data_IF_070854997248
#
_entry.id   IF_070854997248
#
_cell.length_a   1.000
_cell.length_b   1.000
_cell.length_c   1.000
_cell.angle_alpha   90.00
_cell.angle_beta   90.00
_cell.angle_gamma   90.00
#
_symmetry.space_group_name_H-M   'P 1'
#
loop_
_entity.id
_entity.type
_entity.pdbx_description
1 polymer ?
#
# COMPACT_ATOMS: atom_id res chain seq x y z
N UNK A 1 42.26 30.52 -14.55
CA UNK A 1 41.94 28.79 -14.66
C UNK A 1 42.00 28.39 -15.91
N UNK A 2 42.32 27.46 -16.19
CA UNK A 2 43.07 26.80 -17.36
C UNK A 2 41.69 26.19 -18.20
N UNK A 3 41.40 26.71 -19.46
CA UNK A 3 40.05 25.47 -20.11
C UNK A 3 40.44 24.17 -19.96
N UNK A 4 41.01 23.69 -20.10
CA UNK A 4 42.13 22.48 -20.29
C UNK A 4 41.47 21.85 -18.99
N UNK A 5 41.94 22.09 -17.46
CA UNK A 5 41.25 21.20 -16.49
C UNK A 5 39.59 21.62 -15.98
N UNK A 6 38.89 22.05 -16.81
CA UNK A 6 37.76 22.18 -16.59
C UNK A 6 37.09 21.00 -17.54
N UNK A 7 37.70 21.14 -18.77
CA UNK A 7 37.21 19.82 -19.86
C UNK A 7 37.83 18.79 -19.22
N UNK A 8 38.91 18.00 -18.54
CA UNK A 8 38.85 17.13 -17.88
C UNK A 8 37.93 16.20 -16.84
N UNK A 9 37.68 17.37 -16.12
CA UNK A 9 36.70 17.27 -14.65
C UNK A 9 35.76 17.12 -15.07
N UNK A 10 34.87 17.65 -16.32
CA UNK A 10 33.75 17.73 -17.20
C UNK A 10 33.16 16.45 -17.47
N UNK A 11 34.61 15.68 -18.27
CA UNK A 11 34.61 14.54 -18.89
C UNK A 11 35.03 13.50 -18.21
N UNK A 12 35.58 13.46 -16.57
CA UNK A 12 35.48 12.31 -15.65
C UNK A 12 33.95 12.41 -14.79
N UNK A 13 33.84 13.95 -14.39
CA UNK A 13 32.16 13.90 -14.46
C UNK A 13 31.26 12.62 -15.00
N UNK A 14 30.86 13.06 -16.60
CA UNK A 14 30.40 12.27 -17.18
C UNK A 14 30.56 10.73 -17.54
N UNK A 15 31.91 10.12 -17.46
CA UNK A 15 32.12 8.77 -17.11
C UNK A 15 32.12 8.59 -15.87
N UNK A 16 31.83 9.23 -15.15
CA UNK A 16 31.15 8.43 -13.62
C UNK A 16 29.56 8.45 -13.76
N UNK A 17 29.23 9.90 -14.20
CA UNK A 17 27.71 9.71 -14.70
C UNK A 17 27.19 8.10 -15.37
N UNK A 18 27.72 8.20 -16.50
CA UNK A 18 27.12 6.97 -17.53
C UNK A 18 27.79 5.58 -16.89
N UNK A 19 28.92 5.84 -15.79
CA UNK A 19 28.95 4.16 -15.16
C UNK A 19 28.10 3.86 -14.09
N UNK A 20 27.47 4.75 -13.09
CA UNK A 20 26.76 5.04 -12.47
C UNK A 20 25.20 4.59 -13.00
N UNK A 21 25.02 5.05 -14.14
CA UNK A 21 23.72 4.62 -15.14
C UNK A 21 23.85 3.23 -15.67
N UNK A 22 24.90 2.70 -16.00
CA UNK A 22 24.71 1.44 -16.48
C UNK A 22 24.81 0.43 -15.16
N UNK A 23 25.71 0.18 -14.27
CA UNK A 23 25.43 -0.51 -12.97
C UNK A 23 23.85 -0.22 -12.59
N UNK A 24 23.38 1.28 -12.45
CA UNK A 24 21.67 0.89 -11.92
C UNK A 24 20.92 0.27 -12.90
N UNK A 25 21.24 0.58 -14.03
CA UNK A 25 19.98 -0.45 -15.02
C UNK A 25 20.69 -2.00 -14.59
N UNK A 26 21.66 -2.30 -14.73
CA UNK A 26 21.79 -3.55 -14.39
C UNK A 26 21.74 -4.16 -12.99
N UNK A 27 21.64 -3.49 -11.89
CA UNK A 27 20.70 -3.57 -10.38
C UNK A 27 19.08 -3.27 -10.99
N UNK A 28 18.89 -2.46 -11.22
CA UNK A 28 17.06 -2.26 -11.05
C UNK A 28 17.16 -3.98 -11.78
N UNK A 29 17.42 -4.25 -13.30
CA UNK A 29 17.14 -5.52 -13.26
C UNK A 29 17.38 -6.51 -12.76
N UNK A 30 18.22 -6.08 -11.28
CA UNK A 30 18.22 -7.54 -10.34
C UNK A 30 16.85 -6.94 -9.07
N UNK A 31 16.33 -5.56 -8.99
CA UNK A 31 15.78 -5.38 -8.12
C UNK A 31 13.74 -6.47 -8.65
N UNK A 32 13.91 -7.11 -9.78
CA UNK A 32 12.92 -8.49 -9.87
C UNK A 32 13.08 -9.48 -8.79
N UNK A 33 14.24 -9.47 -8.24
CA UNK A 33 14.14 -9.86 -7.02
C UNK A 33 13.68 -9.88 -5.85
N UNK A 34 12.29 -10.13 -5.82
CA UNK A 34 11.05 -9.95 -5.24
C UNK A 34 11.48 -10.49 -3.49
N UNK A 35 12.26 -10.84 -3.18
CA UNK A 35 13.05 -10.90 -1.69
C UNK A 35 13.90 -10.10 -1.94
N UNK A 36 14.85 -9.91 -2.09
CA UNK A 36 15.29 -8.69 -1.37
C UNK A 36 14.79 -7.62 -1.26
N UNK A 37 13.17 -6.83 -1.68
CA UNK A 37 12.59 -5.79 -1.99
C UNK A 37 12.13 -5.99 -0.43
N UNK A 38 11.40 -7.54 -0.32
CA UNK A 38 10.62 -7.79 0.35
C UNK A 38 10.71 -7.77 2.10
N UNK A 39 12.42 -8.44 1.97
CA UNK A 39 12.79 -8.77 3.03
C UNK A 39 13.32 -7.71 3.97
N UNK A 40 13.64 -6.63 3.95
CA UNK A 40 13.46 -5.43 4.33
C UNK A 40 13.95 -4.46 4.09
N UNK A 41 14.24 -3.93 2.83
CA UNK A 41 14.40 -2.62 2.34
C UNK A 41 12.88 -1.77 2.33
N UNK A 42 12.03 -2.65 2.31
CA UNK A 42 10.76 -1.90 2.01
C UNK A 42 9.76 -2.40 3.18
N UNK A 43 9.11 -1.51 3.81
CA UNK A 43 7.89 -1.78 4.87
C UNK A 43 7.07 -2.16 4.31
N UNK A 44 6.20 -2.87 4.55
CA UNK A 44 4.42 -2.68 3.90
C UNK A 44 3.58 -3.24 4.63
N UNK A 45 2.58 -2.54 5.02
CA UNK A 45 1.60 -2.96 6.04
C UNK A 45 0.32 -2.12 5.02
N UNK A 46 -0.25 -3.38 4.27
CA UNK A 46 -1.13 -3.03 3.98
C UNK A 46 -2.77 -3.65 3.84
N UNK A 47 -3.31 -4.21 5.00
CA UNK A 47 -4.16 -4.59 5.94
C UNK A 47 -3.94 -3.60 7.72
N UNK A 48 -3.86 -2.49 7.38
CA UNK A 48 -3.70 -1.54 8.50
C UNK A 48 -4.58 -1.26 9.73
N UNK A 49 -4.57 -1.55 10.93
CA UNK A 49 -5.33 -1.54 11.83
C UNK A 49 -6.23 0.19 12.24
N UNK A 50 -7.77 -0.10 11.40
CA UNK A 50 -8.19 1.18 12.07
C UNK A 50 -8.94 1.24 13.41
N UNK A 51 -9.35 -0.15 13.78
CA UNK A 51 -9.93 -0.41 14.77
C UNK A 51 -9.17 -0.48 16.21
N UNK A 52 -9.68 0.70 16.93
CA UNK A 52 -8.89 0.53 18.32
C UNK A 52 -10.09 -0.78 19.08
N UNK A 53 -9.72 -0.95 20.08
CA UNK A 53 -11.24 -1.89 21.01
C UNK A 53 -11.97 -0.82 21.18
N UNK A 54 -11.69 0.86 21.43
CA UNK A 54 -12.64 1.53 21.74
C UNK A 54 -13.48 2.10 20.36
N UNK A 55 -13.02 1.95 19.68
CA UNK A 55 -13.81 1.83 18.14
C UNK A 55 -14.76 1.28 17.73
N UNK A 56 -14.67 -0.30 18.24
CA UNK A 56 -15.29 -1.21 18.42
C UNK A 56 -16.46 -1.08 19.47
N UNK A 57 -16.18 -0.66 20.18
CA UNK A 57 -17.35 -0.25 21.45
C UNK A 57 -17.95 0.78 20.73
N UNK A 58 -17.55 1.95 20.46
CA UNK A 58 -18.33 2.95 19.67
C UNK A 58 -19.42 3.05 18.74
N UNK A 59 -18.69 1.55 17.70
CA UNK A 59 -19.56 1.19 16.75
C UNK A 59 -20.90 0.50 17.25
N UNK A 60 -20.29 -0.30 18.05
CA UNK A 60 -21.67 -1.12 18.99
C UNK A 60 -22.63 -0.32 19.58
N UNK A 61 -22.28 0.46 20.40
CA UNK A 61 -23.34 1.62 20.67
C UNK A 61 -23.50 2.34 20.08
N UNK A 62 -22.95 3.14 19.18
CA UNK A 62 -23.46 3.88 18.15
C UNK A 62 -24.62 3.38 17.22
N UNK A 63 -24.10 1.97 16.50
CA UNK A 63 -25.66 1.15 16.26
C UNK A 63 -26.63 0.80 17.12
N UNK A 64 -26.47 0.67 18.30
CA UNK A 64 -27.46 -0.09 19.27
C UNK A 64 -28.34 1.31 19.45
N UNK A 65 -27.68 2.68 19.54
CA UNK A 65 -28.62 3.96 20.17
C UNK A 65 -29.21 4.05 18.66
N UNK A 66 -28.42 4.25 17.33
CA UNK A 66 -29.16 4.84 16.11
C UNK A 66 -29.29 4.30 15.30
N UNK A 67 -30.07 2.60 15.93
CA UNK A 67 -30.71 1.66 14.66
C UNK A 67 -29.52 2.09 13.40
N UNK A 68 -28.76 1.95 13.79
CA UNK A 68 -27.84 1.86 13.02
C UNK A 68 -27.41 3.12 11.29
N UNK A 69 -27.67 4.10 11.74
CA UNK A 69 -28.13 5.53 10.87
C UNK A 69 -26.54 6.02 10.68
N UNK A 70 -25.78 6.06 12.50
CA UNK A 70 -24.44 6.50 12.30
C UNK A 70 -23.59 5.42 11.94
N UNK A 71 -24.15 4.44 11.38
CA UNK A 71 -22.82 3.03 10.87
C UNK A 71 -22.01 3.99 9.63
N UNK A 72 -22.45 4.73 8.96
CA UNK A 72 -22.02 5.24 7.67
C UNK A 72 -20.74 5.87 8.14
N UNK A 73 -20.48 7.22 8.99
CA UNK A 73 -19.49 7.88 9.63
C UNK A 73 -18.85 7.02 10.35
N UNK A 74 -19.19 5.94 11.00
CA UNK A 74 -17.91 5.30 11.90
C UNK A 74 -17.11 4.80 10.68
N UNK A 75 -17.56 3.77 9.64
CA UNK A 75 -17.14 3.19 8.59
C UNK A 75 -16.03 4.28 7.60
N UNK A 76 -16.61 5.91 7.59
CA UNK A 76 -15.48 6.74 7.39
C UNK A 76 -14.50 6.76 8.11
N UNK A 77 -14.79 6.80 9.67
CA UNK A 77 -13.70 7.27 10.12
C UNK A 77 -12.90 6.10 10.21
N UNK A 78 -12.92 4.91 10.36
CA UNK A 78 -12.05 3.97 10.49
C UNK A 78 -11.19 3.75 9.56
N UNK A 79 -11.58 3.69 7.83
CA UNK A 79 -11.32 3.56 6.78
C UNK A 79 -10.22 4.52 6.67
N UNK A 80 -10.27 6.03 7.15
CA UNK A 80 -9.55 7.03 7.61
C UNK A 80 -8.28 7.09 8.07
N UNK A 81 -8.77 6.29 9.22
CA UNK A 81 -7.23 5.63 9.99
C UNK A 81 -6.34 4.89 9.59
N UNK A 82 -7.01 3.55 9.22
CA UNK A 82 -6.90 2.30 8.19
C UNK A 82 -5.45 2.91 6.97
N UNK A 83 -6.04 3.86 6.38
CA UNK A 83 -5.47 4.62 5.24
C UNK A 83 -4.16 5.31 5.72
N UNK A 84 -4.07 5.94 6.86
CA UNK A 84 -3.34 6.84 7.66
C UNK A 84 -2.24 5.63 8.18
N UNK A 85 -2.52 4.22 8.79
CA UNK A 85 -1.51 3.48 9.52
C UNK A 85 -0.76 2.87 7.90
N UNK A 86 -1.43 2.61 6.85
CA UNK A 86 -0.94 1.83 5.58
C UNK A 86 0.41 2.24 5.61
N UNK A 87 1.24 1.80 5.15
CA UNK A 87 2.88 2.14 4.34
C UNK A 87 3.01 1.06 3.55
N UNK A 88 3.15 1.65 2.83
CA UNK A 88 3.21 0.99 1.09
C UNK A 88 4.97 1.90 0.45
N UNK A 89 5.79 1.01 -0.36
CA UNK A 89 7.33 1.78 -0.63
C UNK A 89 7.57 2.02 0.18
N UNK A 90 7.99 2.22 1.50
CA UNK A 90 8.27 3.03 2.62
C UNK A 90 7.76 4.45 2.54
N UNK A 91 6.05 4.56 2.58
CA UNK A 91 5.70 5.56 2.06
C UNK A 91 4.00 5.75 3.06
N UNK A 92 3.52 6.26 3.92
CA UNK A 92 2.33 6.47 4.16
C UNK A 92 1.37 6.60 3.55
N UNK A 93 -0.09 6.51 3.30
CA UNK A 93 -1.12 6.75 2.59
C UNK A 93 -1.02 8.31 3.39
N UNK A 94 -2.18 9.22 2.62
CA UNK A 94 -2.85 9.75 3.28
C UNK A 94 -4.30 9.74 2.85
N UNK A 95 -4.96 10.37 3.55
CA UNK A 95 -6.54 10.35 3.45
C UNK A 95 -7.31 11.89 3.07
N UNK A 96 -7.50 12.63 2.75
CA UNK A 96 -8.27 13.47 2.25
C UNK A 96 -9.38 13.98 2.76
N UNK A 97 -9.28 14.66 4.05
CA UNK A 97 -11.16 14.55 4.96
C UNK A 97 -11.80 15.39 4.61
N UNK A 98 -11.43 16.39 3.95
CA UNK A 98 -12.36 17.22 3.09
C UNK A 98 -13.82 17.03 3.45
N UNK A 99 -14.17 17.83 4.65
CA UNK A 99 -15.53 17.78 5.40
C UNK A 99 -16.99 16.82 5.00
N UNK A 100 -16.74 15.59 4.41
CA UNK A 100 -17.98 15.18 3.42
C UNK A 100 -18.29 14.62 4.24
N UNK A 101 -19.85 14.72 4.65
CA UNK A 101 -20.71 13.88 5.29
C UNK A 101 -20.97 13.58 3.74
N UNK A 102 -21.08 13.50 2.70
CA UNK A 102 -20.86 12.81 1.35
C UNK A 102 -20.57 11.50 1.30
N UNK A 103 -19.51 11.08 1.63
CA UNK A 103 -19.10 9.52 2.31
C UNK A 103 -20.03 8.64 2.63
N UNK A 104 -20.86 9.45 4.09
CA UNK A 104 -21.25 8.47 4.93
C UNK A 104 -22.71 8.82 3.90
N UNK A 105 -23.38 9.40 3.29
CA UNK A 105 -24.37 8.75 2.61
C UNK A 105 -24.19 8.33 1.49
N UNK A 106 -22.91 8.10 0.91
CA UNK A 106 -22.29 6.93 -0.70
C UNK A 106 -22.68 5.72 0.66
N UNK A 107 -22.29 5.69 1.33
CA UNK A 107 -21.87 4.46 2.00
C UNK A 107 -23.71 4.00 2.59
N UNK A 108 -24.49 4.77 3.29
CA UNK A 108 -26.19 4.91 3.44
C UNK A 108 -26.42 3.96 2.09
N UNK A 109 -26.24 4.57 0.84
CA UNK A 109 -26.90 4.40 -0.43
C UNK A 109 -26.73 3.13 -1.00
N UNK A 110 -24.98 3.03 -0.69
CA UNK A 110 -24.63 1.52 -1.13
C UNK A 110 -25.44 0.00 -0.11
N UNK A 111 -25.03 0.45 0.91
CA UNK A 111 -26.07 -0.82 2.29
C UNK A 111 -27.41 -1.17 1.46
N UNK A 112 -27.68 -0.04 1.46
CA UNK A 112 -29.63 0.35 1.24
C UNK A 112 -29.62 -0.74 -0.64
N UNK A 113 -28.81 -0.44 -1.23
CA UNK A 113 -28.75 -0.81 -2.84
C UNK A 113 -28.40 -2.85 -2.29
N UNK A 114 -27.13 -2.82 -1.60
CA UNK A 114 -27.22 -3.96 -1.31
C UNK A 114 -28.34 -4.65 -0.40
N UNK A 115 -28.81 -4.31 0.06
CA UNK A 115 -29.73 -5.31 0.96
C UNK A 115 -31.04 -5.70 -0.32
N UNK A 116 -31.59 -4.00 -0.84
CA UNK A 116 -32.73 -4.07 -2.08
C UNK A 116 -32.05 -5.38 -2.69
N UNK A 117 -30.85 -5.78 -3.46
CA UNK A 117 -30.63 -6.08 -4.51
C UNK A 117 -29.94 -7.63 -3.93
N UNK A 118 -30.38 -7.87 -2.76
CA UNK A 118 -29.73 -9.31 -1.92
C UNK A 118 -28.18 -9.53 -2.13
N UNK A 119 -27.49 -8.51 -2.20
CA UNK A 119 -25.82 -8.49 -2.29
C UNK A 119 -25.59 -8.56 -3.72
N UNK A 120 -26.08 -8.79 -4.86
CA UNK A 120 -25.97 -8.95 -6.22
C UNK A 120 -25.68 -7.27 -6.62
N UNK A 121 -25.62 -6.00 -5.81
CA UNK A 121 -25.10 -4.90 -6.34
C UNK A 121 -23.78 -5.16 -6.10
N UNK A 122 -23.09 -5.92 -5.14
CA UNK A 122 -21.57 -6.05 -4.87
C UNK A 122 -21.43 -7.03 -5.82
N UNK A 123 -21.87 -8.21 -5.85
CA UNK A 123 -21.47 -8.93 -6.91
C UNK A 123 -21.14 -8.82 -8.41
N UNK A 124 -21.97 -8.04 -8.64
CA UNK A 124 -21.72 -7.36 -9.72
C UNK A 124 -20.80 -6.14 -10.28
N UNK A 125 -19.94 -5.81 -8.70
CA UNK A 125 -19.40 -4.80 -8.97
C UNK A 125 -19.51 -3.57 -8.75
N UNK A 126 -20.74 -3.04 -9.32
CA UNK A 126 -21.29 -1.55 -8.68
C UNK A 126 -20.71 -1.16 -7.65
N UNK A 127 -21.00 -1.82 -6.28
CA UNK A 127 -20.10 -1.17 -5.07
C UNK A 127 -18.73 -0.57 -5.54
N UNK A 128 -17.93 -1.58 -6.15
CA UNK A 128 -16.95 -1.14 -6.44
C UNK A 128 -17.03 0.15 -7.16
N UNK A 129 -17.39 0.11 -8.32
CA UNK A 129 -17.48 1.30 -9.19
C UNK A 129 -17.76 3.01 -8.76
N UNK A 130 -19.14 2.71 -7.82
CA UNK A 130 -19.91 4.00 -7.39
C UNK A 130 -19.16 4.17 -6.02
N UNK A 131 -18.62 3.27 -5.34
CA UNK A 131 -18.90 3.95 -3.49
C UNK A 131 -17.07 3.78 -3.62
N UNK A 132 -16.56 2.29 -3.74
CA UNK A 132 -15.45 2.09 -2.94
C UNK A 132 -14.12 2.89 -3.75
N UNK A 133 -14.38 3.48 -5.24
CA UNK A 133 -13.62 4.57 -6.15
C UNK A 133 -13.92 5.58 -5.42
N UNK A 134 -14.87 6.16 -4.51
CA UNK A 134 -14.86 7.64 -3.83
C UNK A 134 -13.76 7.87 -2.70
N UNK A 135 -13.18 6.36 -2.26
CA UNK A 135 -12.56 6.14 -1.18
C UNK A 135 -11.19 6.18 -1.36
N UNK A 136 -11.13 5.72 -2.81
CA UNK A 136 -9.66 5.15 -3.44
C UNK A 136 -9.38 6.97 -3.77
N UNK A 137 -9.80 7.98 -5.05
CA UNK A 137 -10.12 9.22 -5.31
C UNK A 137 -9.91 9.84 -3.67
N UNK A 138 -9.75 9.43 -2.51
CA UNK A 138 -8.86 10.38 -1.51
C UNK A 138 -8.04 9.90 -1.41
N UNK A 139 -7.57 8.97 -1.13
CA UNK A 139 -6.07 8.49 -1.15
C UNK A 139 -5.11 9.13 -2.06
N UNK A 140 -4.13 10.01 -1.00
CA UNK A 140 -3.02 10.38 -1.97
C UNK A 140 -1.48 9.83 -1.04
N UNK A 141 -0.93 9.85 -2.23
CA UNK A 141 0.85 9.47 -1.32
C UNK A 141 0.89 10.63 -0.56
N UNK A 142 1.28 10.33 1.11
CA UNK A 142 1.65 10.85 2.18
C UNK A 142 3.47 10.91 2.30
N UNK A 143 3.92 11.28 3.06
CA UNK A 143 5.57 11.32 3.61
C UNK A 143 6.29 10.15 4.05
N UNK A 144 7.37 10.41 3.60
CA UNK A 144 7.95 9.07 4.33
C UNK A 144 7.80 8.42 5.65
N UNK A 145 7.84 6.84 5.34
CA UNK A 145 7.35 6.17 7.12
C UNK A 145 8.81 6.53 7.64
N UNK A 146 8.77 6.74 8.68
CA UNK A 146 9.94 7.17 9.17
C UNK A 146 11.30 6.24 9.27
N UNK A 147 12.41 7.41 8.75
CA UNK A 147 13.53 7.12 8.08
C UNK A 147 13.86 7.17 9.43
N UNK A 148 14.14 5.88 9.91
CA UNK A 148 15.10 5.96 11.70
C UNK A 148 16.74 5.79 11.05
N UNK A 149 16.91 6.84 12.28
CA UNK A 149 18.02 7.62 12.55
C UNK A 149 19.41 6.37 12.49
N UNK A 150 19.49 5.24 11.59
CA UNK A 150 20.18 4.16 11.70
C UNK A 150 20.68 4.66 10.29
N UNK A 151 22.00 4.30 9.98
CA UNK A 151 22.76 4.52 9.06
C UNK A 151 23.36 3.52 8.37
N UNK A 152 22.03 2.61 8.05
CA UNK A 152 21.78 1.98 6.97
C UNK A 152 21.20 2.37 5.52
N UNK A 153 22.01 2.36 4.26
CA UNK A 153 21.27 2.59 3.31
C UNK A 153 20.02 2.07 3.02
N UNK A 154 20.01 1.08 3.61
CA UNK A 154 18.74 0.27 3.10
C UNK A 154 17.23 0.66 3.68
N UNK A 155 17.45 1.61 4.85
CA UNK A 155 16.47 2.34 5.64
C UNK A 155 16.07 3.25 4.47
N UNK A 156 16.73 3.92 3.25
CA UNK A 156 16.79 5.04 2.89
C UNK A 156 15.48 4.98 1.53
N UNK A 157 15.49 4.02 0.87
CA UNK A 157 15.08 3.39 -0.34
C UNK A 157 13.62 3.75 0.04
N UNK A 158 13.21 5.26 -0.49
CA UNK A 158 11.92 4.94 -1.05
C UNK A 158 10.76 5.52 -2.04
N UNK A 159 9.11 4.96 -2.51
CA UNK A 159 8.52 4.90 -3.46
C UNK A 159 8.39 6.60 -4.05
N UNK A 160 8.63 7.08 -4.88
CA UNK A 160 8.76 8.16 -5.16
C UNK A 160 7.80 8.46 -6.64
N UNK A 161 6.52 8.75 -6.63
CA UNK A 161 5.30 8.84 -7.17
C UNK A 161 5.59 9.99 -8.22
N UNK A 162 5.31 9.87 -9.58
CA UNK A 162 4.83 11.09 -10.35
C UNK A 162 4.27 11.82 -10.26
N UNK A 163 2.97 11.54 -9.59
CA UNK A 163 1.81 12.23 -9.24
C UNK A 163 1.47 12.01 -7.32
N UNK A 164 0.47 13.26 -7.19
CA UNK A 164 0.42 12.60 -5.91
C UNK A 164 -0.86 11.58 -5.28
N UNK A 165 -0.98 10.59 -6.90
CA UNK A 165 -1.53 9.32 -6.68
C UNK A 165 -3.18 9.35 -6.92
N UNK A 166 -3.75 10.48 -6.79
CA UNK A 166 -5.38 11.25 -6.27
C UNK A 166 -5.76 10.51 -7.71
N UNK A 167 -6.81 8.88 -7.30
CA UNK A 167 -7.67 8.81 -8.41
C UNK A 167 -6.51 7.98 -9.39
N UNK A 168 -5.62 7.67 -9.08
CA UNK A 168 -5.04 6.16 -9.68
C UNK A 168 -4.57 5.01 -8.96
N UNK A 169 -4.51 5.37 -7.36
CA UNK A 169 -5.02 4.35 -6.76
C UNK A 169 -6.39 3.45 -6.81
N UNK A 170 -6.16 2.39 -7.19
CA UNK A 170 -7.38 1.29 -6.50
C UNK A 170 -7.09 0.10 -5.37
N UNK A 171 -7.42 0.69 -4.29
CA UNK A 171 -7.10 -0.21 -3.12
C UNK A 171 -8.44 -0.69 -2.85
N UNK A 172 -9.72 -0.03 -2.25
CA UNK A 172 -10.71 -0.39 -2.10
C UNK A 172 -11.69 -0.59 -3.22
N UNK A 173 -11.53 0.08 -4.63
CA UNK A 173 -12.30 -0.64 -5.23
C UNK A 173 -11.92 -1.25 -6.24
N UNK A 174 -10.95 -2.14 -6.00
CA UNK A 174 -10.32 -3.62 -6.58
C UNK A 174 -11.27 -4.27 -6.81
N UNK A 175 -11.80 -4.66 -7.82
CA UNK A 175 -12.80 -5.64 -8.48
C UNK A 175 -12.50 -6.96 -9.21
N UNK A 176 -12.92 -7.78 -8.74
CA UNK A 176 -12.26 -9.23 -9.42
C UNK A 176 -12.96 -9.49 -10.55
N UNK A 177 -13.83 -9.51 -10.92
CA UNK A 177 -15.25 -9.63 -11.72
C UNK A 177 -16.28 -10.44 -11.39
N UNK A 178 -17.18 -10.70 -11.58
CA UNK A 178 -18.68 -11.03 -11.51
C UNK A 178 -17.98 -12.77 -11.10
N UNK A 179 -17.51 -13.47 -11.85
CA UNK A 179 -17.50 -15.03 -11.54
C UNK A 179 -16.36 -15.58 -10.41
N UNK A 180 -15.26 -14.15 -10.67
CA UNK A 180 -14.25 -14.30 -9.10
C UNK A 180 -15.08 -13.80 -7.91
N UNK A 181 -15.86 -12.79 -7.82
CA UNK A 181 -16.43 -12.72 -6.46
C UNK A 181 -17.20 -14.15 -6.38
N UNK A 182 -18.11 -14.42 -6.90
CA UNK A 182 -18.93 -15.42 -7.19
C UNK A 182 -18.19 -16.79 -6.27
N UNK A 183 -17.50 -17.03 -7.24
CA UNK A 183 -16.35 -18.25 -6.76
C UNK A 183 -15.99 -17.98 -5.33
N UNK A 184 -15.57 -16.57 -5.10
CA UNK A 184 -15.02 -16.09 -3.43
C UNK A 184 -16.48 -16.86 -2.56
N UNK A 185 -17.39 -16.22 -3.04
CA UNK A 185 -18.82 -15.94 -2.20
C UNK A 185 -18.89 -17.38 -1.90
N UNK A 186 -18.99 -18.61 -3.14
CA UNK A 186 -19.20 -19.70 -2.41
C UNK A 186 -18.17 -20.81 -1.82
N UNK A 187 -16.96 -20.36 -2.08
CA UNK A 187 -16.04 -20.67 -1.18
C UNK A 187 -16.16 -20.25 0.60
N UNK A 188 -16.34 -19.05 0.54
CA UNK A 188 -16.76 -18.61 1.66
C UNK A 188 -17.70 -19.60 2.55
N UNK A 189 -18.93 -19.71 1.68
CA UNK A 189 -20.52 -20.39 2.34
C UNK A 189 -20.14 -22.10 2.69
N UNK A 190 -18.97 -22.67 1.05
CA UNK A 190 -18.58 -24.03 2.09
C UNK A 190 -17.51 -24.22 2.95
N UNK A 191 -16.96 -23.05 3.29
CA UNK A 191 -15.83 -22.82 4.24
C UNK A 191 -17.04 -22.72 6.05
N UNK A 192 -18.23 -22.14 5.68
CA UNK A 192 -18.81 -22.31 7.08
C UNK A 192 -19.91 -23.50 7.28
N UNK A 193 -20.15 -24.18 6.20
CA UNK A 193 -20.28 -25.37 5.99
C UNK A 193 -19.25 -26.74 6.97
N UNK A 194 -18.23 -26.31 6.41
CA UNK A 194 -16.90 -27.11 6.69
C UNK A 194 -16.06 -26.64 7.97
N UNK A 195 -16.81 -25.85 8.95
CA UNK A 195 -16.22 -25.34 10.16
C UNK A 195 -15.51 -24.56 10.08
N UNK A 196 -14.72 -23.61 9.38
CA UNK A 196 -13.52 -22.87 8.75
C UNK A 196 -12.67 -23.52 8.41
N UNK A 197 -12.73 -24.69 7.95
CA UNK A 197 -11.58 -25.51 7.46
C UNK A 197 -10.70 -25.54 5.95
N UNK A 198 -11.71 -24.58 5.18
CA UNK A 198 -11.51 -24.29 3.91
C UNK A 198 -10.70 -22.62 3.73
N UNK A 199 -10.94 -22.24 5.23
CA UNK A 199 -9.95 -20.67 5.33
C UNK A 199 -9.19 -20.56 4.07
N UNK A 200 -7.91 -21.79 4.47
CA UNK A 200 -6.19 -21.34 3.75
C UNK A 200 -7.15 -21.23 2.56
N UNK A 201 -7.74 -21.74 1.57
CA UNK A 201 -8.37 -21.95 0.25
C UNK A 201 -8.68 -20.63 0.12
N UNK A 202 -9.66 -20.68 0.94
CA UNK A 202 -10.42 -19.11 0.42
C UNK A 202 -10.00 -17.78 0.48
N UNK A 203 -8.88 -17.95 1.18
CA UNK A 203 -8.27 -16.51 1.49
C UNK A 203 -7.28 -16.47 1.05
N UNK A 204 -6.55 -17.59 0.54
CA UNK A 204 -5.49 -17.51 -0.37
C UNK A 204 -6.23 -17.48 -2.08
N UNK A 205 -6.94 -18.11 -2.35
CA UNK A 205 -7.84 -17.62 -3.61
C UNK A 205 -8.07 -16.29 -4.02
N UNK A 206 -9.09 -15.52 -3.08
CA UNK A 206 -9.38 -14.58 -2.82
C UNK A 206 -8.13 -13.40 -2.95
N UNK A 207 -7.52 -13.29 -1.99
CA UNK A 207 -6.14 -12.17 -1.69
C UNK A 207 -5.26 -12.41 -2.67
N UNK A 208 -4.96 -13.65 -3.35
CA UNK A 208 -4.00 -13.83 -4.59
C UNK A 208 -4.71 -12.97 -5.79
N UNK A 209 -5.85 -13.22 -5.76
CA UNK A 209 -6.63 -12.01 -7.36
C UNK A 209 -7.10 -10.84 -6.59
N UNK A 210 -7.58 -10.72 -5.39
CA UNK A 210 -7.63 -9.24 -5.09
C UNK A 210 -6.00 -8.65 -5.67
N UNK A 211 -5.08 -8.91 -4.75
CA UNK A 211 -3.88 -8.10 -5.02
C UNK A 211 -3.49 -7.69 -6.30
N UNK A 212 -3.83 -8.76 -7.26
CA UNK A 212 -3.45 -8.84 -8.31
C UNK A 212 -4.03 -7.36 -9.50
N UNK A 213 -5.18 -7.40 -8.83
CA UNK A 213 -5.92 -5.73 -9.04
C UNK A 213 -5.67 -4.73 -8.27
N UNK A 214 -4.92 -4.47 -7.66
CA UNK A 214 -5.07 -3.41 -6.56
C UNK A 214 -3.70 -2.66 -7.63
N UNK A 215 -4.59 -1.33 -7.47
CA UNK A 215 -2.95 -0.36 -8.49
C UNK A 215 -2.60 0.58 -7.65
N UNK A 216 -0.94 0.47 -7.32
CA UNK A 216 -0.57 1.31 -6.14
C UNK A 216 -0.18 2.98 -6.88
N UNK A 217 -0.05 3.26 -8.43
CA UNK A 217 0.25 4.31 -9.27
C UNK A 217 1.62 4.34 -9.64
N UNK A 218 1.55 5.17 -10.19
CA UNK A 218 3.43 4.75 -11.43
C UNK A 218 4.02 6.00 -9.94
N UNK A 219 5.66 5.43 -10.45
CA UNK A 219 6.42 6.23 -9.33
C UNK A 219 7.51 5.01 -9.80
N UNK A 220 8.98 5.53 -8.56
CA UNK A 220 10.05 5.09 -9.05
C UNK A 220 10.91 4.64 -7.82
N UNK A 221 11.55 3.75 -7.03
CA UNK A 221 12.51 3.62 -5.87
C UNK A 221 13.65 4.60 -6.32
N UNK A 222 13.48 5.44 -4.87
CA UNK A 222 14.43 6.10 -4.74
C UNK A 222 15.11 6.68 -3.47
N UNK A 223 16.17 7.33 -3.66
CA UNK A 223 16.79 7.07 -2.04
C UNK A 223 16.99 8.52 -1.32
N UNK A 224 16.47 8.74 -0.46
CA UNK A 224 16.17 9.85 0.37
C UNK A 224 18.10 10.50 1.15
N UNK A 225 18.69 11.13 0.42
CA UNK A 225 19.65 11.91 1.03
C UNK A 225 19.52 11.75 2.26
N UNK A 226 20.71 11.67 3.11
CA UNK A 226 20.60 11.40 4.43
C UNK A 226 20.94 12.53 5.38
N UNK A 227 20.82 14.24 4.50
CA UNK A 227 20.89 15.34 5.09
C UNK A 227 19.41 15.96 4.63
N UNK A 228 18.42 15.10 3.99
CA UNK A 228 17.24 15.74 3.81
C UNK A 228 16.52 14.68 4.77
N UNK A 229 16.94 13.97 5.70
CA UNK A 229 15.93 12.78 6.56
C UNK A 229 15.90 13.96 7.84
N UNK A 230 16.49 14.93 8.41
CA UNK A 230 16.38 15.43 9.70
C UNK A 230 14.80 16.51 8.67
N UNK A 231 15.42 17.14 7.54
CA UNK A 231 14.55 17.94 6.93
C UNK A 231 12.91 17.48 6.66
N UNK A 232 12.86 16.57 6.92
CA UNK A 232 11.60 15.10 6.00
C UNK A 232 11.45 15.16 7.84
N UNK A 233 11.98 14.67 8.40
CA UNK A 233 11.35 14.25 10.02
C UNK A 233 10.76 15.89 10.62
N UNK A 234 11.30 17.04 10.35
CA UNK A 234 10.88 18.36 10.82
C UNK A 234 9.86 18.83 10.11
N UNK A 235 9.82 18.54 8.33
CA UNK A 235 8.83 18.80 7.69
C UNK A 235 7.18 18.11 8.09
N UNK A 236 7.33 16.96 8.64
CA UNK A 236 6.60 16.69 9.42
C UNK A 236 5.30 16.97 10.26
N UNK A 237 6.09 18.29 11.11
CA UNK A 237 5.95 18.47 12.94
C UNK A 237 5.52 20.63 12.05
N UNK A 238 6.10 21.11 10.90
CA UNK A 238 5.61 22.41 10.89
C UNK A 238 6.31 22.77 9.58
N UNK A 239 5.15 23.88 8.56
CA UNK A 239 5.39 24.70 6.93
C UNK A 239 6.72 24.11 6.43
N UNK A 240 6.59 23.99 5.29
CA UNK A 240 7.12 23.86 4.42
C UNK A 240 8.94 24.95 4.17
N UNK A 241 10.00 24.27 4.13
CA UNK A 241 11.12 25.04 3.98
C UNK A 241 11.43 24.85 2.51
N UNK A 242 11.85 24.65 1.27
CA UNK A 242 12.66 23.79 0.18
C UNK A 242 13.74 23.09 1.03
N UNK A 243 13.81 21.96 0.75
CA UNK A 243 15.00 21.04 1.30
C UNK A 243 16.29 21.84 0.25
N UNK A 244 17.51 22.50 0.66
CA UNK A 244 17.99 22.67 -0.38
C UNK A 244 19.31 21.61 -0.22
N UNK A 245 19.50 20.85 -0.70
CA UNK A 245 20.31 19.74 -1.29
C UNK A 245 21.37 20.78 -2.34
N UNK A 246 22.78 19.96 -1.50
CA UNK A 246 24.34 20.85 -1.97
C UNK A 246 24.13 19.75 -3.50
N UNK A 247 23.51 20.46 -4.53
CA UNK A 247 23.89 19.48 -6.01
C UNK A 247 25.05 18.92 -6.37
N UNK A 248 25.92 19.99 -5.47
CA UNK A 248 27.52 19.07 -5.52
C UNK A 248 28.18 18.00 -4.87
N UNK A 249 27.18 17.43 -4.50
CA UNK A 249 27.66 16.15 -3.13
C UNK A 249 26.94 15.01 -4.52
N UNK A 250 27.90 14.44 -4.85
CA UNK A 250 27.74 13.08 -6.07
C UNK A 250 27.21 11.92 -4.81
N UNK A 251 26.18 11.66 -4.61
CA UNK A 251 25.73 10.71 -3.38
C UNK A 251 25.82 9.35 -4.17
N UNK A 252 26.94 8.62 -4.18
CA UNK A 252 27.12 7.10 -4.88
C UNK A 252 26.62 6.11 -4.64
N UNK A 253 24.89 6.04 -5.16
CA UNK A 253 24.27 5.07 -5.01
C UNK A 253 23.25 4.75 -6.62
N UNK A 254 22.89 3.19 -6.61
CA UNK A 254 22.38 3.06 -7.91
C UNK A 254 21.34 3.41 -8.35
N UNK A 255 20.82 4.53 -7.65
CA UNK A 255 19.38 4.75 -7.14
C UNK A 255 19.00 6.42 -7.55
N UNK A 256 18.19 6.82 -8.17
CA UNK A 256 17.88 8.28 -8.32
C UNK A 256 17.86 8.56 -6.94
N UNK A 257 18.44 9.83 -6.83
CA UNK A 257 18.06 10.63 -5.44
C UNK A 257 16.68 11.23 -5.19
N UNK A 258 15.74 11.17 -4.50
CA UNK A 258 14.88 11.90 -4.54
C UNK A 258 14.76 13.09 -4.75
N UNK A 259 13.86 13.76 -4.91
CA UNK A 259 13.75 15.42 -5.33
C UNK A 259 14.88 15.44 -6.09
N UNK A 260 15.84 14.81 -7.17
CA UNK A 260 16.37 15.33 -8.06
C UNK A 260 15.97 15.39 -9.10
N UNK A 261 16.46 16.39 -10.71
CA UNK A 261 15.97 16.37 -11.91
C UNK A 261 16.36 14.72 -11.97
N UNK A 262 15.12 13.98 -12.94
CA UNK A 262 14.93 12.68 -13.47
C UNK A 262 16.38 12.66 -14.50
N UNK A 263 17.34 11.63 -14.35
CA UNK A 263 18.13 11.50 -15.71
C UNK A 263 17.57 10.62 -16.01
N UNK A 264 17.86 10.37 -17.81
CA UNK A 264 18.07 9.76 -18.38
C UNK A 264 18.61 8.51 -18.02
N UNK A 265 17.37 7.37 -18.41
CA UNK A 265 17.85 6.32 -17.65
C UNK A 265 16.96 5.51 -16.78
N UNK A 266 16.47 6.60 -15.59
CA UNK A 266 15.30 5.67 -14.43
C UNK A 266 13.99 5.65 -15.27
N UNK A 267 13.87 3.90 -15.42
CA UNK A 267 12.71 3.37 -15.49
C UNK A 267 11.27 4.04 -14.78
N UNK A 268 10.44 3.90 -14.65
CA UNK A 268 9.13 4.05 -14.25
C UNK A 268 8.92 2.90 -14.83
N UNK A 269 8.07 2.45 -12.65
CA UNK A 269 6.96 0.88 -12.88
C UNK A 269 5.81 1.71 -11.98
N UNK A 270 5.03 0.67 -12.10
CA UNK A 270 3.41 0.23 -12.02
C UNK A 270 3.83 -0.59 -10.30
N UNK A 271 3.41 0.12 -9.13
CA UNK A 271 3.67 -1.21 -8.01
C UNK A 271 2.34 -1.60 -8.10
N UNK A 272 3.02 -3.10 -7.99
CA UNK A 272 1.51 -4.34 -8.06
C UNK A 272 2.03 -4.77 -6.28
N UNK A 273 0.39 -5.31 -5.94
CA UNK A 273 0.77 -6.39 -4.61
C UNK A 273 0.50 -8.00 -5.41
N UNK A 274 1.30 -8.46 -4.56
CA UNK A 274 1.24 -10.32 -4.80
C UNK A 274 1.06 -10.52 -3.53
N UNK A 275 0.20 -11.66 -3.49
CA UNK A 275 -0.19 -12.46 -2.31
C UNK A 275 0.99 -13.69 -2.36
N UNK A 276 1.93 -13.97 -1.48
CA UNK A 276 3.00 -14.83 -1.64
C UNK A 276 2.83 -16.04 -1.04
N UNK A 277 1.58 -16.30 0.09
CA UNK A 277 1.38 -17.35 0.33
C UNK A 277 1.44 -18.89 0.31
N UNK A 278 2.49 -19.62 0.48
CA UNK A 278 2.34 -21.22 0.50
C UNK A 278 0.83 -21.18 1.16
N UNK A 279 0.11 -22.51 0.47
CA UNK A 279 -1.14 -23.52 0.58
C UNK A 279 -1.01 -23.88 2.40
N UNK A 280 0.32 -24.46 2.40
CA UNK A 280 0.74 -25.32 3.61
C UNK A 280 1.28 -24.30 4.93
N UNK A 281 1.76 -23.62 4.56
CA UNK A 281 1.64 -22.63 5.70
C UNK A 281 0.56 -21.60 5.97
N UNK A 282 -0.37 -21.22 5.68
CA UNK A 282 -1.63 -20.74 5.50
C UNK A 282 -2.64 -21.88 6.54
N UNK A 283 -2.53 -23.33 5.85
CA UNK A 283 -3.36 -24.31 6.58
C UNK A 283 -2.48 -24.71 8.32
N UNK A 284 -1.34 -24.85 8.46
CA UNK A 284 -0.61 -24.34 10.02
C UNK A 284 -1.25 -22.97 10.90
N UNK A 285 -0.83 -21.89 9.98
CA UNK A 285 -1.31 -20.66 10.91
C UNK A 285 -3.06 -21.03 10.92
N UNK A 286 -3.98 -21.57 9.95
CA UNK A 286 -5.75 -21.27 10.46
C UNK A 286 -5.70 -22.50 11.42
N UNK A 287 -5.02 -23.79 11.42
CA UNK A 287 -4.98 -24.54 12.59
C UNK A 287 -4.95 -24.35 13.81
N UNK A 288 -3.43 -23.90 13.88
CA UNK A 288 -3.19 -22.88 15.57
C UNK A 288 -3.97 -21.40 15.46
N UNK A 289 -4.59 -20.74 14.38
CA UNK A 289 -5.54 -19.84 14.81
C UNK A 289 -6.77 -20.48 15.76
N UNK A 290 -7.33 -21.57 14.91
CA UNK A 290 -8.76 -22.30 15.39
C UNK A 290 -8.55 -23.00 16.47
N UNK A 291 -7.20 -23.34 16.65
CA UNK A 291 -7.03 -24.31 18.30
C UNK A 291 -6.73 -23.08 19.32
N UNK A 292 -6.38 -21.99 19.02
CA UNK A 292 -6.77 -20.77 19.81
C UNK A 292 -7.76 -20.40 19.87
N UNK A 293 -8.53 -20.30 19.55
CA UNK A 293 -9.78 -20.07 19.24
C UNK A 293 -10.57 -20.83 20.39
N UNK A 294 -10.38 -22.69 20.00
CA UNK A 294 -10.90 -23.31 20.64
C UNK A 294 -10.60 -23.47 22.08
N UNK A 295 -9.74 -23.38 22.23
CA UNK A 295 -9.01 -23.34 24.10
C UNK A 295 -9.49 -22.10 24.34
N UNK A 296 -9.35 -20.91 23.99
CA UNK A 296 -9.74 -19.55 24.61
C UNK A 296 -11.82 -19.59 25.09
N UNK A 297 -12.36 -20.54 24.48
CA UNK A 297 -13.36 -20.42 24.22
C UNK A 297 -14.38 -19.18 23.47
N UNK A 298 -13.50 -19.06 22.55
CA UNK A 298 -13.96 -18.00 21.54
C UNK A 298 -12.99 -16.33 22.52
N UNK A 299 -12.54 -16.25 23.11
CA UNK A 299 -12.15 -15.27 24.28
C UNK A 299 -10.99 -14.59 23.00
N UNK A 300 -9.96 -15.11 22.70
CA UNK A 300 -9.00 -14.40 21.45
C UNK A 300 -9.79 -13.65 20.28
N UNK A 301 -11.36 -13.90 19.87
CA UNK A 301 -12.32 -13.47 18.90
C UNK A 301 -11.67 -11.64 18.89
N UNK A 302 -10.99 -11.15 20.20
CA UNK A 302 -11.19 -10.09 20.38
C UNK A 302 -9.70 -9.33 19.85
N UNK A 303 -8.50 -10.22 19.38
CA UNK A 303 -7.18 -9.60 19.20
C UNK A 303 -6.77 -10.15 18.28
N UNK A 304 -7.77 -11.59 17.50
CA UNK A 304 -8.03 -12.16 16.13
C UNK A 304 -7.55 -11.59 15.08
N UNK A 305 -8.22 -10.61 14.78
CA UNK A 305 -8.47 -9.91 14.10
C UNK A 305 -7.09 -9.31 13.80
N UNK A 306 -6.14 -8.41 14.80
CA UNK A 306 -5.25 -7.85 14.25
C UNK A 306 -3.15 -9.46 14.62
N UNK A 307 -3.85 -10.09 15.40
CA UNK A 307 -2.84 -11.58 14.96
C UNK A 307 -3.03 -12.02 13.04
N UNK A 308 -4.21 -12.14 12.47
CA UNK A 308 -4.62 -12.77 11.25
C UNK A 308 -3.80 -11.87 10.40
N UNK A 309 -4.60 -10.16 10.79
CA UNK A 309 -3.96 -9.25 10.05
C UNK A 309 -2.22 -8.92 10.05
N UNK A 310 -2.08 -9.19 10.78
CA UNK A 310 0.17 -8.91 10.89
C UNK A 310 0.31 -10.64 10.01
N UNK A 311 -0.11 -11.67 9.96
CA UNK A 311 0.07 -12.68 9.41
C UNK A 311 0.16 -12.54 8.08
N UNK A 312 -1.38 -12.27 7.35
CA UNK A 312 -1.11 -11.75 6.17
C UNK A 312 -0.73 -10.52 5.63
N UNK A 313 -0.13 -9.84 6.18
CA UNK A 313 0.70 -8.37 5.84
C UNK A 313 2.07 -9.03 5.52
N UNK A 314 2.90 -10.24 6.30
CA UNK A 314 4.22 -10.87 5.98
C UNK A 314 3.87 -11.41 4.64
N UNK A 315 2.72 -12.11 4.30
CA UNK A 315 2.70 -12.72 2.78
C UNK A 315 1.93 -11.65 1.67
N UNK A 316 2.00 -10.46 1.83
CA UNK A 316 1.86 -9.79 1.03
C UNK A 316 3.63 -9.12 0.45
N UNK A 317 3.84 -9.53 -1.10
CA UNK A 317 4.77 -8.28 -1.38
C UNK A 317 4.58 -7.72 -2.25
N UNK A 318 5.65 -6.94 -2.69
CA UNK A 318 5.57 -6.07 -3.95
C UNK A 318 5.74 -6.60 -4.95
N UNK A 319 5.55 -6.06 -6.06
CA UNK A 319 6.30 -6.39 -7.75
C UNK A 319 6.25 -4.91 -8.29
N UNK A 320 7.31 -4.84 -8.93
CA UNK A 320 7.75 -3.78 -9.92
C UNK A 320 6.78 -4.64 -11.21
N UNK A 321 6.38 -3.22 -12.08
CA UNK A 321 6.24 -4.09 -13.32
C UNK A 321 6.62 -2.75 -14.03
N UNK A 322 7.75 -3.06 -14.86
CA UNK A 322 8.17 -1.41 -16.14
C UNK A 322 7.65 -0.73 -17.01
N UNK A 323 6.92 0.64 -16.88
CA UNK A 323 5.97 1.01 -17.41
C UNK A 323 6.74 1.47 -19.26
N UNK A 324 6.34 0.39 -20.17
CA UNK A 324 6.76 0.84 -21.48
C UNK A 324 6.49 2.42 -21.57
N UNK A 325 6.67 3.57 -21.52
CA UNK A 325 6.59 4.98 -21.79
C UNK A 325 6.31 4.63 -23.42
N UNK A 326 5.77 4.20 -24.07
CA UNK A 326 5.24 4.57 -25.08
C UNK A 326 4.68 6.25 -25.46
N UNK A 327 6.27 7.07 -25.96
CA UNK A 327 6.09 8.30 -26.18
C UNK A 327 4.92 8.53 -27.12
N UNK A 328 3.34 8.58 -26.90
CA UNK A 328 3.05 9.13 -28.08
C UNK A 328 3.53 10.27 -28.75
N UNK A 329 3.83 10.34 -30.65
CA UNK A 329 4.55 11.05 -30.38
C UNK A 329 4.07 12.72 -30.99
#
# INVERSE_FOLDING_TARGET
MDHSQVNVELAHQRNQQAYVVANSQAKIANLDNNEFLNQGLIKNEYFADGNTIFILIMKILLNICTLGLFSPIVVNMITRRSVRSMVIGNRRLQYDDGGDLTMAMWCYLDKFLNIITLGWWYLLGFSHKYYLSKFDEKITWGPPAKTIKTNYFNDSIVWEPVDDGRGSFKIFSAYLGVWNEFAGFMLGVLNFFFLGTLSPISVKFYFSKLLSKVRLGVGKFAVIHPHMIESIDNHNRDEFSPIQVPRDQIYNTPYPVSYFPQMEGHGMYELKLRFVADVCDMYGFYCGYNCLMYITCGCFKLCSSEYLRRFLNKKVGVHVEPISITVQP
#
